data_IF_231085942521
#
_entry.id   IF_231085942521
#
_cell.length_a   1.000
_cell.length_b   1.000
_cell.length_c   1.000
_cell.angle_alpha   90.00
_cell.angle_beta   90.00
_cell.angle_gamma   90.00
#
_symmetry.space_group_name_H-M   'P 1'
#
loop_
_entity.id
_entity.type
_entity.pdbx_description
1 polymer ?
#
# COMPACT_ATOMS: atom_id res chain seq x y z
N UNK A 1 13.63 -13.55 -3.76
CA UNK A 1 12.42 -12.71 -4.57
C UNK A 1 11.29 -13.84 -3.76
N UNK A 2 10.19 -12.74 -3.38
CA UNK A 2 9.51 -13.38 -2.83
C UNK A 2 7.95 -13.00 -3.64
N UNK A 3 7.17 -14.08 -4.24
CA UNK A 3 6.08 -13.39 -4.65
C UNK A 3 4.96 -14.18 -3.98
N UNK A 4 3.98 -13.29 -4.23
CA UNK A 4 2.35 -13.58 -3.21
C UNK A 4 1.48 -13.26 -4.15
N UNK A 5 0.41 -14.78 -4.33
CA UNK A 5 -0.34 -14.57 -5.15
C UNK A 5 -1.87 -14.86 -4.89
N UNK A 6 -2.81 -13.95 -5.07
CA UNK A 6 -4.25 -14.05 -5.02
C UNK A 6 -4.84 -15.70 -5.82
N UNK A 7 -5.05 -17.02 -5.47
CA UNK A 7 -5.76 -17.88 -6.86
C UNK A 7 -6.85 -17.89 -6.89
N UNK A 8 -7.46 -17.14 -6.82
CA UNK A 8 -8.83 -16.43 -7.70
C UNK A 8 -8.70 -14.90 -8.75
N UNK A 9 -7.70 -14.08 -8.34
CA UNK A 9 -7.20 -13.21 -9.12
C UNK A 9 -6.38 -13.03 -9.81
N UNK A 10 -5.76 -12.64 -10.87
CA UNK A 10 -4.82 -13.21 -11.64
C UNK A 10 -3.62 -11.97 -10.89
N UNK A 11 -4.30 -11.21 -9.97
CA UNK A 11 -3.17 -10.06 -9.02
C UNK A 11 -2.16 -10.58 -8.56
N UNK A 12 -1.29 -10.40 -8.57
CA UNK A 12 0.05 -10.92 -7.32
C UNK A 12 0.99 -9.37 -7.19
N UNK A 13 2.04 -9.87 -6.10
CA UNK A 13 2.87 -8.81 -5.50
C UNK A 13 4.06 -9.44 -5.15
N UNK A 14 5.03 -8.78 -5.63
CA UNK A 14 6.32 -9.19 -5.91
C UNK A 14 7.20 -8.40 -5.06
N UNK A 15 8.01 -8.68 -3.89
CA UNK A 15 8.82 -8.55 -2.48
C UNK A 15 10.29 -8.59 -2.92
N UNK A 16 11.25 -7.95 -2.94
CA UNK A 16 12.17 -8.14 -2.61
C UNK A 16 13.32 -7.61 -2.00
N UNK A 17 14.14 -8.35 -0.96
CA UNK A 17 14.66 -7.69 -0.18
C UNK A 17 16.10 -8.06 -0.28
N UNK A 18 16.85 -6.87 0.95
CA UNK A 18 18.57 -6.32 0.75
C UNK A 18 19.10 -7.70 1.77
N UNK A 19 20.47 -7.62 1.82
CA UNK A 19 20.66 -8.55 2.75
C UNK A 19 20.38 -8.27 3.90
N UNK A 20 19.98 -7.15 4.54
CA UNK A 20 19.61 -6.89 6.14
C UNK A 20 18.29 -7.03 5.97
N UNK A 21 17.47 -7.92 5.19
CA UNK A 21 16.14 -8.25 4.89
C UNK A 21 15.44 -6.97 5.20
N UNK A 22 15.52 -6.14 4.91
CA UNK A 22 14.80 -4.27 4.62
C UNK A 22 14.98 -5.16 3.27
N UNK A 23 12.90 -4.42 3.28
CA UNK A 23 12.43 -4.21 1.38
C UNK A 23 13.48 -3.08 0.56
N UNK A 24 13.57 -3.73 -0.28
CA UNK A 24 14.22 -2.56 -1.22
C UNK A 24 12.79 -2.58 -2.54
N UNK A 25 12.69 -3.28 -2.92
CA UNK A 25 11.78 -3.44 -4.01
C UNK A 25 10.26 -4.13 -3.35
N UNK A 26 8.86 -3.28 -4.13
CA UNK A 26 7.69 -3.83 -4.25
C UNK A 26 7.06 -3.82 -5.80
N UNK A 27 6.87 -5.20 -5.88
CA UNK A 27 6.03 -5.16 -7.79
C UNK A 27 4.70 -5.34 -7.58
N UNK A 28 3.92 -4.37 -7.94
CA UNK A 28 2.51 -4.94 -8.05
C UNK A 28 2.04 -5.28 -9.81
N UNK A 29 1.64 -6.19 -9.79
CA UNK A 29 1.29 -6.95 -11.06
C UNK A 29 -0.36 -6.33 -11.48
N UNK A 30 -0.43 -5.98 -12.85
CA UNK A 30 -2.55 -6.68 -13.40
C UNK A 30 -2.28 -7.51 -14.40
N UNK A 31 -2.95 -8.48 -13.56
CA UNK A 31 -2.29 -10.23 -14.24
C UNK A 31 -1.22 -10.24 -14.29
N UNK A 32 -0.32 -10.67 -15.33
CA UNK A 32 0.91 -11.35 -15.36
C UNK A 32 1.92 -10.66 -15.91
N UNK A 33 1.52 -9.35 -16.00
CA UNK A 33 2.55 -7.70 -16.20
C UNK A 33 2.31 -7.03 -14.97
N UNK A 34 3.77 -6.79 -14.89
CA UNK A 34 3.87 -5.94 -13.84
C UNK A 34 3.22 -4.09 -14.58
N UNK A 35 2.38 -3.86 -13.00
CA UNK A 35 2.52 -2.60 -13.09
C UNK A 35 2.45 -1.50 -12.82
N UNK A 36 3.31 -1.33 -11.42
CA UNK A 36 4.01 -0.66 -10.45
C UNK A 36 5.07 -0.83 -9.93
N UNK A 37 5.89 -0.43 -9.97
CA UNK A 37 7.31 -0.87 -8.54
C UNK A 37 7.46 0.46 -7.87
N UNK A 38 7.83 0.07 -6.85
CA UNK A 38 8.06 1.05 -5.59
C UNK A 38 9.93 0.17 -5.20
N UNK A 39 10.74 1.47 -5.29
CA UNK A 39 11.73 1.59 -4.90
C UNK A 39 11.94 2.09 -3.31
N UNK A 40 12.57 1.09 -2.42
CA UNK A 40 12.87 2.07 -1.01
C UNK A 40 13.98 2.23 -1.02
N UNK A 41 14.18 3.47 -0.98
CA UNK A 41 15.50 4.37 -0.57
C UNK A 41 16.34 5.01 0.52
N UNK A 42 16.75 5.53 1.80
CA UNK A 42 16.43 5.91 3.03
C UNK A 42 15.30 6.75 3.21
N UNK A 43 14.83 5.45 3.53
CA UNK A 43 13.23 5.56 3.86
C UNK A 43 12.21 6.43 2.61
N UNK A 44 12.77 7.03 2.17
CA UNK A 44 11.42 7.19 0.83
C UNK A 44 11.24 5.95 -0.25
N UNK A 45 10.23 5.87 -0.85
CA UNK A 45 9.58 5.12 -1.51
C UNK A 45 9.45 5.73 -2.71
N UNK A 46 10.24 4.97 -4.00
CA UNK A 46 10.23 5.95 -5.20
C UNK A 46 8.88 4.80 -6.14
N UNK A 47 7.87 5.21 -6.35
CA UNK A 47 7.02 4.73 -7.48
C UNK A 47 7.43 5.01 -9.24
N UNK A 48 7.40 4.41 -9.96
CA UNK A 48 7.84 4.15 -11.35
C UNK A 48 6.15 3.50 -11.77
N UNK A 49 5.87 3.76 -12.74
CA UNK A 49 5.00 2.96 -13.83
C UNK A 49 6.03 1.62 -14.63
N UNK A 50 5.49 0.41 -14.85
CA UNK A 50 6.13 -0.20 -15.05
C UNK A 50 5.36 -0.99 -16.75
N UNK A 51 4.77 -0.24 -16.67
CA UNK A 51 3.64 -0.86 -18.25
C UNK A 51 3.34 0.45 -19.18
N UNK A 52 2.96 0.28 -20.34
CA UNK A 52 2.59 1.92 -21.44
C UNK A 52 1.54 2.62 -20.69
N UNK A 53 0.33 1.75 -20.27
CA UNK A 53 -0.58 2.46 -19.56
C UNK A 53 -0.59 3.30 -18.33
N UNK A 54 0.68 2.65 -17.43
CA UNK A 54 0.73 3.67 -16.11
C UNK A 54 2.49 4.71 -16.60
N UNK A 55 2.43 4.46 -17.88
CA UNK A 55 3.94 5.31 -18.44
C UNK A 55 5.43 4.76 -17.69
N UNK A 56 5.33 3.79 -18.63
CA UNK A 56 6.49 2.72 -18.59
C UNK A 56 8.31 2.98 -18.61
N UNK A 57 8.57 3.12 -17.30
CA UNK A 57 9.51 3.25 -16.64
C UNK A 57 9.47 4.95 -15.86
N UNK A 58 8.38 5.62 -16.35
CA UNK A 58 8.26 7.22 -16.12
C UNK A 58 8.26 7.08 -14.20
N UNK A 59 8.84 7.93 -13.77
CA UNK A 59 8.78 8.50 -12.21
C UNK A 59 7.28 8.73 -12.12
N UNK A 60 6.74 8.20 -11.05
CA UNK A 60 4.90 8.88 -10.93
C UNK A 60 5.49 9.48 -9.22
N UNK A 61 5.91 9.46 -8.50
CA UNK A 61 6.29 9.55 -7.22
C UNK A 61 6.91 9.60 -6.29
N UNK A 62 7.47 10.03 -5.28
CA UNK A 62 8.19 10.24 -4.58
C UNK A 62 7.50 10.18 -2.80
N UNK A 63 7.49 9.46 -2.18
CA UNK A 63 6.60 9.56 -1.05
C UNK A 63 8.07 9.34 0.23
N UNK A 64 7.97 10.02 1.47
CA UNK A 64 8.35 10.10 2.28
C UNK A 64 7.48 10.42 3.83
N UNK A 65 7.48 8.81 4.46
CA UNK A 65 6.64 8.96 5.87
C UNK A 65 7.64 9.41 7.11
N UNK A 66 7.15 10.99 7.47
CA UNK A 66 7.74 11.38 8.61
C UNK A 66 7.00 11.83 9.84
N UNK A 67 7.02 10.53 10.40
CA UNK A 67 6.19 10.19 11.69
C UNK A 67 4.95 9.83 10.97
N UNK A 68 3.86 10.76 11.71
CA UNK A 68 2.54 10.66 11.19
C UNK A 68 1.87 11.24 9.88
N UNK A 69 2.97 12.05 9.35
CA UNK A 69 2.83 12.61 7.32
C UNK A 69 3.48 11.99 6.93
N UNK A 70 2.80 11.78 5.54
CA UNK A 70 3.16 11.26 4.23
C UNK A 70 3.37 12.99 3.84
N UNK A 71 4.99 12.85 3.02
CA UNK A 71 5.08 14.13 1.81
C UNK A 71 4.87 12.80 0.92
N UNK A 72 3.92 13.39 -0.06
CA UNK A 72 4.32 12.86 -1.66
C UNK A 72 4.41 14.14 -2.70
N UNK A 73 5.28 13.56 -3.50
CA UNK A 73 6.12 14.73 -4.48
C UNK A 73 6.00 14.15 -5.95
N UNK A 74 5.36 14.77 -6.90
CA UNK A 74 4.94 14.52 -7.82
C UNK A 74 5.82 15.24 -8.55
N UNK A 75 6.25 14.92 -10.23
CA UNK A 75 6.96 15.68 -11.20
C UNK A 75 8.86 15.62 -10.60
N UNK A 76 9.54 16.19 -11.88
CA UNK A 76 10.33 16.33 -11.66
C UNK A 76 11.45 17.96 -11.47
N UNK A 77 12.09 18.48 -11.71
CA UNK A 77 13.04 19.68 -12.05
C UNK A 77 12.07 20.76 -11.44
N UNK A 78 12.07 21.88 -12.11
CA UNK A 78 11.09 22.53 -11.62
C UNK A 78 10.09 22.90 -11.22
N UNK A 79 9.16 21.67 -12.29
CA UNK A 79 7.69 21.58 -12.45
C UNK A 79 7.19 20.60 -11.06
N UNK A 80 7.74 20.39 -9.90
CA UNK A 80 7.57 19.53 -9.14
C UNK A 80 6.17 19.97 -8.07
N UNK A 81 5.44 18.86 -7.70
CA UNK A 81 4.70 19.45 -6.39
C UNK A 81 4.35 18.54 -5.48
N UNK A 82 4.20 19.27 -4.04
CA UNK A 82 4.50 18.64 -3.08
C UNK A 82 2.80 18.43 -2.35
N UNK A 83 2.47 17.12 -2.13
CA UNK A 83 1.11 16.79 -1.17
C UNK A 83 1.80 16.64 0.41
N UNK A 84 0.70 17.48 0.96
CA UNK A 84 1.11 16.53 2.59
C UNK A 84 0.01 15.80 3.12
N UNK A 85 0.21 15.09 3.71
CA UNK A 85 -1.25 14.44 3.92
C UNK A 85 -0.52 13.85 6.15
N UNK A 86 -1.78 13.94 6.57
CA UNK A 86 -1.43 13.66 8.13
C UNK A 86 -2.15 12.43 8.41
N UNK A 87 -1.56 11.46 8.87
CA UNK A 87 -2.34 10.35 9.14
C UNK A 87 -2.87 10.27 10.72
N UNK A 88 -3.92 10.09 11.07
CA UNK A 88 -4.91 9.82 12.24
C UNK A 88 -4.41 8.52 12.86
N UNK A 89 -3.91 7.95 13.42
CA UNK A 89 -3.73 6.76 14.43
C UNK A 89 -4.54 6.29 15.77
N UNK A 90 -4.93 5.18 15.50
CA UNK A 90 -5.02 4.37 16.49
C UNK A 90 -4.07 4.19 17.95
N UNK A 91 -4.61 4.14 19.21
CA UNK A 91 -3.46 3.57 19.91
C UNK A 91 -2.24 2.66 19.63
N UNK A 92 -3.08 1.85 19.09
CA UNK A 92 -2.44 0.79 18.42
C UNK A 92 -1.39 1.04 16.88
N UNK A 93 -1.43 2.17 16.52
CA UNK A 93 -0.53 2.68 15.20
C UNK A 93 -1.58 2.46 14.25
N UNK A 94 -3.14 2.01 13.94
CA UNK A 94 -3.54 1.94 12.72
C UNK A 94 -4.52 3.02 12.58
N UNK A 95 -3.65 3.44 10.85
CA UNK A 95 -4.31 4.33 10.56
C UNK A 95 -6.21 4.48 10.65
N UNK A 96 -6.71 5.74 11.35
CA UNK A 96 -8.05 5.61 11.26
C UNK A 96 -8.89 6.82 10.14
N UNK A 97 -8.00 7.89 10.14
CA UNK A 97 -8.12 9.02 9.23
C UNK A 97 -6.56 9.54 8.49
N UNK A 98 -7.07 9.86 7.02
CA UNK A 98 -6.04 10.36 6.38
C UNK A 98 -6.34 11.75 5.92
N UNK A 99 -5.93 12.69 6.52
CA UNK A 99 -6.00 14.17 6.42
C UNK A 99 -5.25 15.09 5.34
N UNK A 100 -5.85 16.21 4.81
CA UNK A 100 -4.76 17.02 4.25
C UNK A 100 -4.21 17.74 4.88
N UNK A 101 -3.05 18.13 5.13
CA UNK A 101 -2.15 18.37 5.70
C UNK A 101 -2.23 20.33 5.99
N UNK A 102 -3.01 20.90 5.02
CA UNK A 102 -3.17 22.19 4.71
C UNK A 102 -4.62 22.47 5.46
N UNK A 103 -5.37 21.48 5.11
CA UNK A 103 -6.88 22.23 5.37
C UNK A 103 -7.61 21.40 6.95
N UNK A 104 -6.65 20.26 7.05
CA UNK A 104 -7.05 19.17 8.68
C UNK A 104 -8.60 18.41 8.08
N UNK A 105 -8.59 18.62 6.18
CA UNK A 105 -9.91 17.35 5.67
C UNK A 105 -9.78 16.41 5.61
N UNK A 106 -10.21 15.54 5.29
CA UNK A 106 -10.64 13.92 4.90
C UNK A 106 -9.83 14.35 3.51
N UNK A 107 -8.70 13.68 2.65
CA UNK A 107 -8.05 13.42 1.39
C UNK A 107 -9.03 13.49 0.54
N UNK A 108 -10.28 12.41 0.71
CA UNK A 108 -11.18 11.73 0.04
C UNK A 108 -12.04 11.26 0.54
N UNK A 109 -12.97 10.51 0.41
CA UNK A 109 -14.44 10.01 1.16
C UNK A 109 -14.02 7.98 1.50
N UNK A 110 -12.37 7.57 0.95
CA UNK A 110 -12.15 6.86 1.90
C UNK A 110 -10.81 7.10 2.59
N UNK A 111 -10.91 8.16 3.24
CA UNK A 111 -9.78 9.26 3.98
C UNK A 111 -10.28 7.97 4.98
N UNK A 112 -11.25 7.49 5.67
CA UNK A 112 -11.80 7.20 6.88
C UNK A 112 -11.38 5.30 6.77
N UNK A 113 -10.61 5.15 7.70
CA UNK A 113 -10.36 3.38 7.99
C UNK A 113 -10.75 2.82 9.36
N UNK A 114 -11.46 1.79 8.87
CA UNK A 114 -11.37 0.70 10.28
C UNK A 114 -10.92 -0.59 9.73
N UNK A 115 -10.62 -1.36 10.61
CA UNK A 115 -9.72 -2.59 10.95
C UNK A 115 -10.49 -3.97 12.26
N UNK A 116 -10.71 -4.50 12.05
CA UNK A 116 -11.33 -5.95 12.92
C UNK A 116 -10.20 -6.18 13.78
N UNK A 117 -10.26 -6.92 14.87
CA UNK A 117 -8.86 -7.39 15.44
C UNK A 117 -8.16 -8.10 14.59
N UNK A 118 -7.74 -8.67 13.81
CA UNK A 118 -6.83 -9.38 13.10
C UNK A 118 -6.17 -8.29 11.94
N UNK A 119 -6.42 -7.14 11.38
CA UNK A 119 -6.21 -6.01 10.64
C UNK A 119 -6.80 -6.76 8.75
N UNK A 120 -8.30 -6.93 8.97
CA UNK A 120 -9.24 -7.33 7.96
C UNK A 120 -9.57 -5.96 7.97
N UNK A 121 -9.25 -4.80 7.05
CA UNK A 121 -10.03 -3.79 6.37
C UNK A 121 -11.48 -4.11 6.86
N UNK A 122 -12.27 -3.37 7.50
CA UNK A 122 -13.58 -2.86 7.25
C UNK A 122 -13.85 -1.41 6.67
N UNK A 123 -15.21 -1.35 5.97
CA UNK A 123 -16.28 -0.34 5.89
C UNK A 123 -16.40 0.57 7.45
N UNK A 124 -15.64 1.57 6.86
CA UNK A 124 -15.39 2.64 8.39
C UNK A 124 -16.83 3.19 8.98
N UNK A 125 -17.69 3.14 7.74
CA UNK A 125 -18.77 3.97 8.19
C UNK A 125 -20.24 2.89 8.92
N UNK A 126 -19.84 1.85 8.17
CA UNK A 126 -20.98 1.02 9.07
C UNK A 126 -20.09 -0.56 10.00
N UNK A 127 -18.89 -0.25 9.89
CA UNK A 127 -18.27 -0.94 10.75
C UNK A 127 -18.27 -2.86 10.28
N UNK A 128 -19.09 -2.73 9.02
CA UNK A 128 -19.20 -4.35 8.41
C UNK A 128 -18.23 -4.90 7.92
N UNK A 129 -18.25 -5.78 6.84
CA UNK A 129 -17.03 -6.51 6.32
C UNK A 129 -16.94 -5.56 5.30
N UNK A 130 -15.88 -5.51 4.95
CA UNK A 130 -15.28 -3.94 3.51
C UNK A 130 -16.02 -5.11 2.59
N UNK A 131 -16.35 -4.31 1.88
CA UNK A 131 -16.79 -4.57 0.29
C UNK A 131 -15.94 -5.56 -0.43
N UNK A 132 -15.59 -6.28 -1.05
CA UNK A 132 -14.65 -7.31 -1.67
C UNK A 132 -13.76 -6.36 -2.51
N UNK A 133 -11.93 -6.57 -2.43
CA UNK A 133 -11.27 -5.87 -2.80
C UNK A 133 -11.61 -5.31 -3.91
N UNK A 134 -11.60 -4.12 -4.76
CA UNK A 134 -11.79 -3.81 -5.97
C UNK A 134 -10.60 -2.95 -6.65
N UNK A 135 -10.22 -2.79 -7.47
CA UNK A 135 -9.02 -2.15 -8.17
C UNK A 135 -9.37 -0.25 -8.55
N UNK A 136 -10.78 -0.16 -7.57
CA UNK A 136 -10.66 1.65 -7.20
C UNK A 136 -10.68 1.66 -6.07
N UNK A 137 -10.82 1.10 -5.19
CA UNK A 137 -10.18 0.54 -3.83
C UNK A 137 -8.75 0.76 -3.53
N UNK A 138 -8.01 0.03 -4.17
CA UNK A 138 -7.03 0.28 -4.61
C UNK A 138 -6.48 1.53 -4.90
N UNK A 139 -6.55 1.85 -5.87
CA UNK A 139 -6.34 3.13 -6.35
C UNK A 139 -6.64 4.10 -5.86
N UNK A 140 -7.49 4.15 -4.96
CA UNK A 140 -8.11 5.16 -3.75
C UNK A 140 -6.69 5.25 -2.54
N UNK A 141 -6.41 3.87 -2.38
CA UNK A 141 -5.67 3.66 -1.09
C UNK A 141 -4.29 4.33 -1.59
N UNK A 142 -3.90 3.76 -3.24
CA UNK A 142 -2.51 4.20 -3.38
C UNK A 142 -2.57 5.63 -3.71
N UNK A 143 -2.85 6.82 -3.69
CA UNK A 143 -3.60 7.57 -4.02
C UNK A 143 -2.97 8.63 -2.44
N UNK A 144 -3.66 8.03 -1.25
CA UNK A 144 -3.20 8.24 0.53
C UNK A 144 -2.50 8.06 0.70
N UNK A 145 -2.48 6.25 1.34
CA UNK A 145 -1.88 5.33 1.89
C UNK A 145 -2.12 4.02 1.97
N UNK A 146 -0.64 3.39 1.75
CA UNK A 146 -1.04 1.96 1.47
C UNK A 146 -0.63 0.96 2.98
N UNK A 147 -0.41 2.17 4.09
CA UNK A 147 -0.52 1.59 5.25
C UNK A 147 -1.69 1.57 6.00
N UNK A 148 -2.02 0.85 7.20
CA UNK A 148 -3.13 0.59 7.71
C UNK A 148 -3.19 0.11 8.84
N UNK A 149 -3.57 -1.45 9.22
CA UNK A 149 -3.38 -1.98 10.52
C UNK A 149 -2.13 -2.05 11.02
N UNK A 150 -1.82 -1.58 12.52
CA UNK A 150 -0.45 -1.49 13.35
C UNK A 150 -0.11 -0.30 12.44
N UNK A 151 0.18 0.96 11.40
CA UNK A 151 1.03 1.26 10.71
C UNK A 151 1.58 0.52 9.91
N UNK A 152 1.45 -0.82 9.18
CA UNK A 152 2.08 -1.52 8.75
C UNK A 152 1.16 -1.30 7.11
N UNK A 153 2.12 -1.78 6.09
CA UNK A 153 1.80 -1.97 4.79
C UNK A 153 0.68 -2.93 4.83
N UNK A 154 -0.09 -2.64 3.74
CA UNK A 154 -1.22 -3.72 3.54
C UNK A 154 -0.83 -3.92 2.01
N UNK A 155 -0.80 -5.22 1.39
CA UNK A 155 -0.95 -5.81 -0.01
C UNK A 155 -2.77 -6.07 0.06
N UNK A 156 -3.38 -5.31 0.19
CA UNK A 156 -4.82 -5.56 -0.26
C UNK A 156 -5.41 -6.69 -1.07
N UNK A 157 -4.82 -6.53 -2.06
CA UNK A 157 -4.72 -7.47 -3.56
C UNK A 157 -4.86 -8.84 -3.47
N UNK A 158 -3.67 -9.17 -1.99
CA UNK A 158 -3.50 -10.90 -1.83
C UNK A 158 -4.37 -10.97 -0.06
N UNK A 159 -4.70 -9.78 0.10
CA UNK A 159 -4.91 -10.12 1.71
C UNK A 159 -4.12 -10.62 2.82
N UNK A 160 -2.64 -9.79 2.50
CA UNK A 160 -1.71 -9.70 3.25
C UNK A 160 -1.47 -8.00 4.23
N UNK A 161 -0.67 -8.68 5.35
CA UNK A 161 0.13 -7.31 5.43
C UNK A 161 1.32 -7.75 6.09
N UNK A 162 2.66 -6.45 5.47
CA UNK A 162 3.40 -6.68 5.62
C UNK A 162 4.64 -6.67 7.02
N UNK A 163 4.89 -7.22 7.54
CA UNK A 163 5.48 -6.68 8.74
C UNK A 163 7.28 -6.97 8.80
N UNK A 164 7.62 -5.93 8.10
CA UNK A 164 9.26 -6.11 7.64
C UNK A 164 9.55 -7.35 6.59
N UNK A 165 10.15 -8.23 7.31
CA UNK A 165 10.66 -9.68 6.31
C UNK A 165 9.62 -10.20 6.42
N UNK A 166 8.80 -10.31 7.46
CA UNK A 166 7.43 -11.11 7.79
C UNK A 166 6.01 -11.20 7.17
N UNK A 167 4.86 -11.87 6.58
CA UNK A 167 4.01 -11.54 6.52
C UNK A 167 2.69 -12.41 6.98
N UNK A 168 1.71 -11.38 7.30
CA UNK A 168 0.39 -11.67 8.10
C UNK A 168 -0.37 -12.07 7.37
N UNK A 169 -1.47 -13.06 6.97
CA UNK A 169 -3.08 -12.80 6.70
C UNK A 169 -3.52 -12.03 7.21
N UNK A 170 -4.40 -11.75 6.65
CA UNK A 170 -5.28 -10.54 7.83
C UNK A 170 -6.79 -11.57 8.46
N UNK A 171 -6.77 -12.46 7.62
CA UNK A 171 -8.24 -13.43 8.01
C UNK A 171 -7.45 -15.17 8.18
N UNK A 172 -7.51 -16.05 8.74
CA UNK A 172 -7.41 -17.38 8.65
C UNK A 172 -8.78 -17.38 8.36
N UNK A 173 -9.12 -17.64 6.58
CA UNK A 173 -10.49 -18.09 5.99
C UNK A 173 -9.95 -18.21 4.37
N UNK A 174 -9.87 -19.74 4.14
CA UNK A 174 -8.95 -19.72 2.89
C UNK A 174 -7.65 -19.63 3.17
N UNK A 175 -6.90 -21.28 3.01
CA UNK A 175 -5.31 -20.90 2.81
C UNK A 175 -5.06 -20.07 1.71
N UNK A 176 -3.99 -19.43 1.77
CA UNK A 176 -2.55 -19.15 0.11
C UNK A 176 -2.02 -19.73 0.18
N UNK A 177 -1.96 -20.90 -0.82
CA UNK A 177 -0.43 -21.91 -0.89
C UNK A 177 0.19 -21.14 -1.01
N UNK A 178 1.49 -20.77 -0.20
CA UNK A 178 2.84 -20.87 -0.33
C UNK A 178 3.47 -21.48 -1.79
N UNK A 179 3.40 -21.89 -2.45
CA UNK A 179 4.38 -22.29 -3.51
C UNK A 179 6.02 -21.71 -3.60
N UNK A 180 6.54 -21.99 -2.67
CA UNK A 180 8.06 -21.69 -2.77
C UNK A 180 8.69 -22.48 -3.71
N UNK A 181 8.95 -21.83 -4.74
CA UNK A 181 9.80 -22.53 -5.59
C UNK A 181 11.31 -21.66 -5.37
N UNK A 182 12.12 -22.80 -4.76
CA UNK A 182 13.47 -22.47 -4.94
C UNK A 182 14.23 -22.41 -6.42
#
# INVERSE_FOLDING_TARGET
MRDIRDAANASHVGFEYGPNRERVRRIDYAGMSPDTVVHVVGGAEIRYGANSNNGASQLQEVRRLLGNVISVQTGSGSSYRIKRQVLLADAQGSTQQVLAATTLLPVNAAGNHSFDAWGQRRDADTWGAATPWTAGLESRLRAMTTHGYTGHEMAESVGMIQWSARFAARKISSYAPTSTSI
#
